data_IF_859413393681
#
_entry.id   IF_859413393681
#
_cell.length_a   1.000
_cell.length_b   1.000
_cell.length_c   1.000
_cell.angle_alpha   90.00
_cell.angle_beta   90.00
_cell.angle_gamma   90.00
#
_symmetry.space_group_name_H-M   'P 1'
#
loop_
_entity.id
_entity.type
_entity.pdbx_description
1 polymer ?
#
# COMPACT_ATOMS: atom_id res chain seq x y z
N UNK A 1 14.97 -40.13 1.85
CA UNK A 1 16.05 -40.14 1.87
C UNK A 1 16.87 -38.97 1.80
N UNK A 2 16.51 -38.07 0.72
CA UNK A 2 17.11 -37.20 -0.59
C UNK A 2 17.39 -35.99 0.99
N UNK A 3 16.29 -35.70 1.64
CA UNK A 3 16.40 -34.22 3.31
C UNK A 3 17.51 -34.34 3.86
N UNK A 4 17.99 -35.84 4.28
CA UNK A 4 19.38 -35.93 5.07
C UNK A 4 20.49 -35.89 4.56
N UNK A 5 20.66 -35.73 3.15
CA UNK A 5 21.67 -35.50 2.66
C UNK A 5 22.01 -33.93 2.30
N UNK A 6 21.05 -33.42 2.24
CA UNK A 6 21.09 -31.38 2.00
C UNK A 6 21.60 -31.07 3.33
N UNK A 7 21.40 -31.37 4.55
CA UNK A 7 21.79 -30.68 5.88
C UNK A 7 23.39 -30.85 6.27
N UNK A 8 24.27 -32.02 5.42
CA UNK A 8 25.33 -31.59 6.08
C UNK A 8 26.54 -30.78 4.93
N UNK A 9 26.62 -30.55 4.01
CA UNK A 9 26.57 -29.64 3.14
C UNK A 9 26.87 -28.19 3.47
N UNK A 10 28.19 -27.80 3.99
CA UNK A 10 28.44 -25.83 3.69
C UNK A 10 27.13 -25.50 2.82
N UNK A 11 27.12 -25.36 1.82
CA UNK A 11 26.48 -24.97 0.82
C UNK A 11 24.69 -24.78 1.02
N UNK A 12 24.46 -25.62 1.43
CA UNK A 12 22.77 -25.80 1.76
C UNK A 12 22.34 -25.33 3.23
N UNK A 13 23.67 -24.95 4.16
CA UNK A 13 23.66 -24.00 4.95
C UNK A 13 23.66 -22.23 4.90
N UNK A 14 24.47 -22.31 3.69
CA UNK A 14 24.66 -21.06 3.59
C UNK A 14 23.52 -20.74 2.25
N UNK A 15 23.08 -21.52 1.52
CA UNK A 15 21.78 -20.94 0.87
C UNK A 15 20.44 -20.86 1.68
N UNK A 16 20.31 -21.40 2.80
CA UNK A 16 19.33 -22.16 3.93
C UNK A 16 18.91 -20.34 4.53
N UNK A 17 20.73 -19.86 4.92
CA UNK A 17 20.68 -18.82 5.70
C UNK A 17 20.39 -17.31 4.57
N UNK A 18 20.89 -17.42 3.63
CA UNK A 18 21.11 -16.13 2.80
C UNK A 18 19.06 -16.11 2.52
N UNK A 19 18.57 -17.15 1.95
CA UNK A 19 17.20 -17.57 1.73
C UNK A 19 16.35 -17.35 3.12
N UNK A 20 16.79 -17.16 3.90
CA UNK A 20 15.52 -16.88 5.33
C UNK A 20 16.04 -15.28 5.82
N UNK A 21 17.65 -14.66 5.23
CA UNK A 21 17.75 -13.39 5.22
C UNK A 21 16.92 -12.49 4.17
N UNK A 22 16.58 -12.99 3.04
CA UNK A 22 15.73 -12.59 2.05
C UNK A 22 14.22 -12.44 2.44
N UNK A 23 13.74 -13.72 2.99
CA UNK A 23 12.74 -13.63 2.82
C UNK A 23 12.39 -12.77 4.01
N UNK A 24 12.92 -12.57 5.19
CA UNK A 24 12.78 -11.71 6.22
C UNK A 24 12.97 -10.34 5.70
N UNK A 25 13.63 -9.97 4.58
CA UNK A 25 14.00 -8.59 4.57
C UNK A 25 12.69 -8.32 3.40
N UNK A 26 12.33 -9.20 2.58
CA UNK A 26 10.88 -8.95 1.28
C UNK A 26 9.55 -8.91 2.48
N UNK A 27 9.68 -9.92 3.72
CA UNK A 27 8.17 -10.18 4.48
C UNK A 27 7.87 -8.29 5.74
N UNK A 28 9.49 -8.08 6.09
CA UNK A 28 9.48 -6.62 6.10
C UNK A 28 9.01 -5.54 5.90
N UNK A 29 9.67 -5.29 4.30
CA UNK A 29 9.25 -4.18 3.13
C UNK A 29 7.78 -4.41 2.76
N UNK A 30 6.95 -5.86 2.42
CA UNK A 30 6.00 -5.71 2.14
C UNK A 30 4.79 -5.15 3.39
N UNK A 31 5.40 -5.61 4.38
CA UNK A 31 4.68 -5.56 5.49
C UNK A 31 4.70 -3.49 5.78
N UNK A 32 5.61 -2.92 5.85
CA UNK A 32 5.81 -1.81 5.85
C UNK A 32 5.06 -0.92 4.39
N UNK A 33 4.97 -1.58 3.73
CA UNK A 33 4.13 -1.17 2.15
C UNK A 33 2.42 -1.26 2.30
N UNK A 34 1.97 -1.96 2.75
CA UNK A 34 0.57 -2.46 2.72
C UNK A 34 0.33 -1.46 4.03
N UNK A 35 0.94 -1.21 4.82
CA UNK A 35 0.43 -0.52 5.73
C UNK A 35 0.33 1.12 5.62
N UNK A 36 0.99 1.30 5.24
CA UNK A 36 0.96 2.73 3.98
C UNK A 36 0.46 3.05 2.82
N UNK A 37 0.11 2.15 2.67
CA UNK A 37 -1.00 1.75 1.39
C UNK A 37 -2.10 2.14 1.68
N UNK A 38 -2.58 1.64 2.66
CA UNK A 38 -4.14 1.96 3.80
C UNK A 38 -4.15 3.63 3.98
N UNK A 39 -2.96 3.76 4.70
CA UNK A 39 -3.60 5.21 5.09
C UNK A 39 -3.69 6.53 4.07
N UNK A 40 -2.62 5.81 2.73
CA UNK A 40 -2.64 6.69 1.34
C UNK A 40 -3.97 6.88 0.76
N UNK A 41 -4.51 5.65 0.73
CA UNK A 41 -5.99 5.63 0.16
C UNK A 41 -7.07 5.99 1.05
N UNK A 42 -6.92 6.02 2.53
CA UNK A 42 -8.01 6.55 3.08
C UNK A 42 -7.59 8.20 2.98
N UNK A 43 -6.46 8.66 2.95
CA UNK A 43 -6.46 10.11 2.88
C UNK A 43 -6.83 10.99 1.40
N UNK A 44 -6.53 9.71 0.37
CA UNK A 44 -6.88 10.18 -0.84
C UNK A 44 -8.43 9.99 -1.20
N UNK A 45 -9.14 9.31 -0.56
CA UNK A 45 -10.92 9.15 -0.71
C UNK A 45 -11.18 10.41 0.46
N UNK A 46 -10.26 10.72 1.30
CA UNK A 46 -10.81 12.06 1.93
C UNK A 46 -10.86 13.30 0.92
N UNK A 47 -9.66 13.80 0.58
CA UNK A 47 -9.56 14.99 -0.44
C UNK A 47 -10.45 14.78 -1.07
N UNK A 48 -11.07 13.14 -2.47
CA UNK A 48 -11.82 13.50 -3.05
C UNK A 48 -13.10 13.95 -2.68
N UNK A 49 -13.45 13.38 -1.37
CA UNK A 49 -14.74 13.84 -1.16
C UNK A 49 -14.85 15.47 -0.70
N UNK A 50 -13.80 15.72 -0.11
CA UNK A 50 -13.80 17.58 0.10
C UNK A 50 -13.31 17.86 -1.12
N UNK A 51 -13.30 17.66 -1.99
CA UNK A 51 -12.99 18.38 -3.52
C UNK A 51 -14.48 18.59 -3.98
N UNK A 52 -14.69 17.44 -4.18
CA UNK A 52 -16.65 17.04 -4.52
C UNK A 52 -17.49 18.01 -3.47
N UNK A 53 -16.90 18.22 -2.49
CA UNK A 53 -18.25 18.98 -1.64
C UNK A 53 -17.84 20.84 -1.74
N UNK A 54 -16.60 20.97 -2.40
CA UNK A 54 -16.41 22.28 -2.61
C UNK A 54 -16.65 21.95 -3.98
N UNK A 55 -16.66 21.56 -4.68
CA UNK A 55 -17.09 21.68 -6.11
C UNK A 55 -18.51 21.79 -6.21
N UNK A 56 -19.52 21.07 -5.59
CA UNK A 56 -20.82 21.71 -5.21
C UNK A 56 -21.20 22.97 -4.99
N UNK A 57 -20.44 23.14 -3.83
CA UNK A 57 -20.57 24.61 -2.80
C UNK A 57 -20.26 25.66 -4.15
N UNK A 58 -19.60 25.56 -4.83
CA UNK A 58 -19.07 26.77 -6.03
C UNK A 58 -20.26 26.62 -7.01
N UNK A 59 -20.36 25.31 -7.66
CA UNK A 59 -21.42 25.16 -9.20
C UNK A 59 -22.76 25.76 -8.77
N UNK A 60 -23.39 25.23 -7.36
CA UNK A 60 -24.34 25.22 -6.90
C UNK A 60 -24.84 26.74 -6.31
N UNK A 61 -23.64 27.75 -6.43
CA UNK A 61 -23.65 28.78 -5.68
C UNK A 61 -24.55 30.21 -6.87
N UNK A 62 -24.09 30.13 -7.59
CA UNK A 62 -24.39 30.63 -8.40
C UNK A 62 -26.63 30.74 -9.13
N UNK A 63 -26.61 29.66 -8.90
CA UNK A 63 -28.30 28.90 -8.58
C UNK A 63 -28.98 29.37 -7.30
N UNK A 64 -28.22 29.52 -6.28
CA UNK A 64 -28.56 29.96 -5.24
C UNK A 64 -28.96 30.95 -4.90
N UNK A 65 -28.21 31.77 -5.46
CA UNK A 65 -28.32 33.36 -5.74
C UNK A 65 -29.49 34.03 -6.36
N UNK A 66 -30.12 32.72 -7.57
CA UNK A 66 -31.39 32.75 -8.01
C UNK A 66 -32.66 32.22 -7.72
N UNK A 67 -32.37 31.36 -6.15
CA UNK A 67 -33.59 31.01 -5.67
C UNK A 67 -34.09 29.87 -7.08
N UNK A 68 -32.85 29.61 -7.65
CA UNK A 68 -33.69 28.18 -8.20
C UNK A 68 -33.30 27.00 -8.03
N UNK A 69 -33.83 26.49 -6.69
CA UNK A 69 -33.73 25.61 -6.00
C UNK A 69 -33.83 23.77 -7.31
N UNK A 70 -34.75 24.12 -7.84
CA UNK A 70 -34.40 22.63 -8.92
C UNK A 70 -33.65 22.75 -9.35
N UNK A 71 -32.58 23.64 -10.06
CA UNK A 71 -31.39 23.36 -10.45
C UNK A 71 -30.04 23.20 -9.69
N UNK A 72 -30.84 23.41 -8.06
CA UNK A 72 -29.49 22.96 -7.29
C UNK A 72 -29.76 21.75 -7.46
N UNK A 73 -31.04 20.88 -6.91
CA UNK A 73 -31.18 20.24 -6.43
C UNK A 73 -31.13 18.67 -7.83
N UNK A 74 -31.28 19.05 -8.70
CA UNK A 74 -30.54 18.54 -10.21
C UNK A 74 -29.33 18.04 -10.49
N UNK A 75 -28.50 19.36 -10.10
CA UNK A 75 -26.63 19.67 -9.93
C UNK A 75 -26.53 18.04 -9.21
N UNK A 76 -26.96 19.00 -7.61
CA UNK A 76 -26.58 17.37 -6.63
C UNK A 76 -26.60 15.92 -7.01
N UNK A 77 -28.15 15.87 -7.27
CA UNK A 77 -28.20 14.29 -8.11
C UNK A 77 -27.41 13.86 -8.94
N UNK A 78 -27.39 14.69 -9.93
CA UNK A 78 -26.43 14.97 -11.00
C UNK A 78 -24.88 14.38 -10.30
N UNK A 79 -23.84 14.86 -9.64
CA UNK A 79 -23.26 14.52 -8.73
C UNK A 79 -23.02 13.52 -8.22
N UNK A 80 -24.58 12.76 -7.00
CA UNK A 80 -24.36 11.71 -6.54
C UNK A 80 -24.99 10.29 -7.72
N UNK A 81 -25.04 10.69 -9.08
CA UNK A 81 -24.54 9.40 -9.52
C UNK A 81 -23.40 8.77 -9.79
N UNK A 82 -22.54 9.86 -9.85
CA UNK A 82 -21.67 9.16 -9.85
C UNK A 82 -20.71 7.88 -8.32
N UNK A 83 -20.36 6.15 -8.97
CA UNK A 83 -20.14 5.69 -8.00
C UNK A 83 -19.45 5.79 -6.84
N UNK A 84 -18.47 7.00 -6.56
CA UNK A 84 -17.93 7.11 -5.58
C UNK A 84 -18.52 7.73 -4.25
N UNK A 85 -19.70 8.26 -4.17
CA UNK A 85 -20.96 9.27 -3.88
C UNK A 85 -22.22 7.87 -3.41
N UNK A 86 -21.82 7.77 -2.33
CA UNK A 86 -23.12 7.50 -1.82
C UNK A 86 -24.46 8.43 -1.08
N UNK A 87 -23.53 9.25 -0.75
CA UNK A 87 -25.50 10.11 -0.69
C UNK A 87 -24.76 11.74 -0.42
N UNK A 88 -25.89 12.76 -0.27
CA UNK A 88 -25.81 14.12 -0.59
C UNK A 88 -26.73 14.84 0.46
N UNK A 89 -26.14 15.22 1.30
CA UNK A 89 -27.55 16.39 2.51
C UNK A 89 -26.69 17.53 2.21
N UNK A 90 -28.00 18.73 2.34
CA UNK A 90 -28.02 19.86 3.17
C UNK A 90 -29.15 20.18 4.18
N UNK A 91 -28.89 20.38 5.16
CA UNK A 91 -28.77 20.19 6.59
C UNK A 91 -29.23 22.03 6.58
N UNK A 92 -30.18 22.52 7.40
CA UNK A 92 -29.99 23.51 8.23
C UNK A 92 -29.72 24.15 9.68
N UNK A 93 -29.29 25.23 9.65
CA UNK A 93 -28.43 25.49 11.02
C UNK A 93 -29.07 24.76 12.17
N UNK A 94 -30.31 24.42 12.41
CA UNK A 94 -31.61 23.37 13.25
C UNK A 94 -31.05 22.42 13.19
N UNK A 95 -30.19 21.58 12.14
CA UNK A 95 -30.13 19.91 11.82
C UNK A 95 -30.82 19.92 11.03
N UNK A 96 -32.19 20.29 10.26
CA UNK A 96 -33.13 19.44 10.05
C UNK A 96 -32.60 19.35 8.35
N UNK A 97 -32.78 18.02 7.39
CA UNK A 97 -32.80 17.94 6.30
C UNK A 97 -33.40 18.57 5.27
N UNK A 98 -32.96 19.85 4.63
CA UNK A 98 -33.52 20.58 3.38
C UNK A 98 -33.75 19.90 1.75
N UNK A 99 -32.68 19.12 1.94
CA UNK A 99 -32.54 18.04 0.61
C UNK A 99 -31.81 17.01 0.86
N UNK A 100 -31.76 15.57 0.33
CA UNK A 100 -31.04 14.75 0.38
C UNK A 100 -31.63 13.96 -1.04
N UNK A 101 -30.31 12.92 -1.10
CA UNK A 101 -30.30 12.55 -2.42
C UNK A 101 -31.38 11.05 -2.14
N UNK A 102 -31.84 11.19 -1.07
CA UNK A 102 -33.15 9.90 -0.50
C UNK A 102 -33.98 10.32 -0.33
N UNK A 103 -35.21 10.91 -0.27
CA UNK A 103 -36.08 11.79 -0.38
C UNK A 103 -37.07 11.67 1.28
N UNK A 104 -37.03 10.13 1.50
CA UNK A 104 -37.32 9.77 2.58
C UNK A 104 -36.57 10.62 4.12
N UNK A 105 -35.29 11.10 3.81
CA UNK A 105 -35.01 11.95 4.63
C UNK A 105 -35.43 13.41 5.08
N UNK A 106 -36.24 13.72 4.02
CA UNK A 106 -36.29 15.16 3.91
C UNK A 106 -37.35 15.23 5.08
N UNK A 107 -36.90 16.65 5.70
CA UNK A 107 -37.84 17.58 6.64
C UNK A 107 -37.69 16.89 7.94
N UNK A 108 -36.93 15.36 7.92
CA UNK A 108 -36.18 14.65 9.27
C UNK A 108 -35.48 15.32 9.73
N UNK A 109 -35.13 16.09 11.26
CA UNK A 109 -33.99 15.90 12.01
C UNK A 109 -32.85 14.81 12.14
N UNK A 110 -31.83 15.10 12.07
CA UNK A 110 -30.39 14.75 12.20
C UNK A 110 -30.53 13.45 13.40
N UNK A 111 -31.38 13.33 14.53
CA UNK A 111 -31.54 12.32 15.35
C UNK A 111 -32.29 11.10 14.86
N UNK A 112 -33.20 11.42 13.76
CA UNK A 112 -33.86 10.48 13.28
C UNK A 112 -33.59 9.91 12.09
N UNK A 113 -32.36 10.46 11.23
CA UNK A 113 -31.96 9.74 10.06
C UNK A 113 -30.14 8.91 11.07
N UNK A 114 -31.03 7.75 11.66
CA UNK A 114 -30.44 6.91 11.96
C UNK A 114 -28.61 7.20 11.83
N UNK A 115 -27.78 8.33 12.13
CA UNK A 115 -26.39 8.19 11.95
C UNK A 115 -26.16 7.81 13.30
N UNK A 116 -25.08 7.08 13.07
CA UNK A 116 -24.78 6.08 14.57
C UNK A 116 -23.83 7.63 15.18
N UNK A 117 -24.14 8.54 15.77
CA UNK A 117 -23.16 9.75 16.63
C UNK A 117 -23.98 9.01 17.67
N UNK A 118 -22.68 8.15 18.51
CA UNK A 118 -22.79 8.18 19.78
C UNK A 118 -22.36 9.55 20.68
N UNK A 119 -21.67 10.20 19.55
CA UNK A 119 -21.25 11.57 20.24
C UNK A 119 -21.80 12.94 20.24
N UNK A 120 -23.06 12.56 18.90
CA UNK A 120 -23.99 13.72 19.08
C UNK A 120 -24.94 13.96 19.43
N UNK A 121 -24.75 13.24 20.54
CA UNK A 121 -26.42 13.29 22.19
C UNK A 121 -26.06 14.77 22.76
N UNK A 122 -25.32 15.41 22.71
CA UNK A 122 -25.12 16.52 23.55
C UNK A 122 -24.81 17.84 22.82
N UNK A 123 -25.36 18.85 22.50
CA UNK A 123 -25.32 20.25 22.92
C UNK A 123 -24.70 20.64 21.05
N UNK A 124 -24.16 19.83 19.97
CA UNK A 124 -22.64 19.95 19.40
C UNK A 124 -23.43 20.77 18.44
N UNK A 125 -24.63 21.13 18.07
CA UNK A 125 -24.69 21.97 16.96
C UNK A 125 -24.87 23.43 17.49
N UNK A 126 -24.84 23.79 18.20
CA UNK A 126 -24.23 25.23 19.03
C UNK A 126 -23.77 26.10 18.09
N UNK A 127 -23.84 27.27 16.99
CA UNK A 127 -22.97 27.87 16.36
C UNK A 127 -21.86 28.59 16.91
N UNK A 128 -21.77 28.63 18.52
CA UNK A 128 -20.76 29.68 18.96
C UNK A 128 -19.83 29.15 19.57
N UNK A 129 -19.58 27.63 19.61
CA UNK A 129 -18.33 27.25 20.19
C UNK A 129 -17.28 25.79 19.57
N UNK A 130 -18.08 25.49 18.36
CA UNK A 130 -16.72 24.87 17.48
C UNK A 130 -16.68 25.17 16.16
N UNK A 131 -15.69 25.71 15.76
CA UNK A 131 -15.56 25.84 13.89
C UNK A 131 -16.36 24.49 13.69
N UNK A 132 -17.10 24.44 13.09
CA UNK A 132 -17.64 23.02 12.15
C UNK A 132 -16.76 22.92 10.95
N UNK A 133 -16.06 23.57 10.81
CA UNK A 133 -15.27 23.34 9.16
C UNK A 133 -14.60 22.33 8.94
N UNK A 134 -15.24 21.42 7.93
CA UNK A 134 -14.65 20.20 7.63
C UNK A 134 -14.53 18.98 8.13
N UNK A 135 -15.83 18.66 9.42
CA UNK A 135 -15.89 17.73 10.02
C UNK A 135 -15.63 16.43 9.29
N UNK A 136 -14.46 15.65 9.49
CA UNK A 136 -14.72 14.15 8.96
C UNK A 136 -14.83 13.20 9.92
N UNK A 137 -15.70 12.18 9.35
CA UNK A 137 -16.04 11.08 10.17
C UNK A 137 -16.19 9.62 9.90
N UNK A 138 -16.10 8.81 9.93
CA UNK A 138 -16.50 6.94 9.39
C UNK A 138 -17.04 6.50 9.89
N UNK A 139 -17.88 5.49 9.37
CA UNK A 139 -18.78 4.92 10.15
C UNK A 139 -19.20 3.87 9.60
N UNK A 140 -20.06 2.70 10.08
CA UNK A 140 -20.70 1.83 9.07
C UNK A 140 -21.84 2.11 8.62
N UNK A 141 -22.36 2.03 7.81
CA UNK A 141 -24.29 1.82 7.26
C UNK A 141 -24.64 0.71 7.50
N UNK A 142 -25.93 0.68 7.53
CA UNK A 142 -27.03 -0.62 7.95
C UNK A 142 -26.93 -2.32 7.75
N UNK A 143 -25.44 -1.94 6.60
CA UNK A 143 -25.14 -3.03 5.21
C UNK A 143 -23.62 -3.58 5.98
N UNK A 144 -23.00 -2.77 6.94
CA UNK A 144 -22.09 -2.87 7.17
C UNK A 144 -20.81 -2.49 6.50
N UNK A 145 -21.36 -1.10 5.14
CA UNK A 145 -20.02 -0.84 5.10
C UNK A 145 -19.43 -0.03 5.07
N UNK A 146 -17.91 0.38 4.96
CA UNK A 146 -17.58 1.48 5.79
C UNK A 146 -17.82 3.24 4.73
N UNK A 147 -18.48 3.73 5.78
CA UNK A 147 -18.79 5.53 4.86
C UNK A 147 -17.81 6.30 5.77
N UNK A 148 -17.37 7.16 4.59
CA UNK A 148 -17.21 8.21 4.87
C UNK A 148 -17.51 9.79 4.69
N UNK A 149 -18.19 10.68 5.93
CA UNK A 149 -18.66 11.46 5.74
C UNK A 149 -18.13 13.10 5.94
N UNK A 150 -18.27 13.68 4.86
CA UNK A 150 -17.27 15.19 5.33
C UNK A 150 -18.34 16.24 5.17
N UNK A 151 -18.47 16.78 6.09
CA UNK A 151 -19.85 17.92 6.61
C UNK A 151 -18.50 19.44 6.50
N UNK A 152 -19.41 20.36 5.45
CA UNK A 152 -18.66 21.41 5.15
C UNK A 152 -19.64 22.65 5.51
N UNK A 153 -19.49 23.91 5.84
CA UNK A 153 -20.50 24.86 5.73
C UNK A 153 -20.89 25.70 5.07
N UNK A 154 -21.87 25.94 4.27
CA UNK A 154 -22.56 26.87 3.86
C UNK A 154 -22.92 28.11 3.95
N UNK A 155 -21.15 29.29 4.30
CA UNK A 155 -21.06 30.84 4.78
C UNK A 155 -21.61 31.50 3.80
N UNK A 156 -22.18 32.36 4.36
CA UNK A 156 -22.79 33.64 4.45
C UNK A 156 -21.65 34.63 3.42
N UNK A 157 -21.98 34.79 2.15
CA UNK A 157 -20.73 35.48 1.81
C UNK A 157 -21.65 37.28 1.30
N UNK A 158 -20.92 38.02 0.81
CA UNK A 158 -21.86 39.50 0.25
C UNK A 158 -22.39 39.07 -0.71
N UNK A 159 -22.23 38.10 -1.60
CA UNK A 159 -22.94 37.77 -2.52
C UNK A 159 -24.20 37.45 -2.27
N UNK A 160 -24.66 37.09 -1.16
CA UNK A 160 -25.64 35.75 -0.26
C UNK A 160 -26.65 37.07 0.35
N UNK A 161 -26.49 38.03 0.67
CA UNK A 161 -26.70 39.28 1.77
C UNK A 161 -27.27 40.32 0.96
N UNK A 162 -26.50 39.95 -0.63
CA UNK A 162 -27.06 41.95 -1.00
C UNK A 162 -27.71 40.98 -2.52
N UNK A 163 -28.08 39.71 -2.65
CA UNK A 163 -29.00 39.15 -3.69
C UNK A 163 -30.46 39.88 -4.16
N UNK A 164 -31.23 39.80 -4.49
CA UNK A 164 -32.49 40.73 -4.66
C UNK A 164 -33.51 39.96 -4.07
N UNK A 165 -33.40 38.69 -4.52
CA UNK A 165 -34.79 37.19 -4.42
C UNK A 165 -34.37 36.53 -3.15
N UNK A 166 -33.42 36.73 -2.06
CA UNK A 166 -33.61 36.78 -1.04
C UNK A 166 -32.44 37.33 -0.27
N UNK A 167 -32.43 37.86 1.61
CA UNK A 167 -31.52 38.32 2.17
C UNK A 167 -31.44 37.81 3.21
N UNK A 168 -29.97 37.18 3.37
CA UNK A 168 -29.67 36.69 4.94
C UNK A 168 -29.00 37.85 5.86
N UNK A 169 -29.55 37.90 6.44
CA UNK A 169 -28.74 39.01 7.54
C UNK A 169 -27.32 39.00 7.79
N UNK A 170 -26.49 39.99 7.10
CA UNK A 170 -24.94 39.91 7.32
C UNK A 170 -24.49 39.38 8.46
N UNK A 171 -25.48 39.63 9.82
CA UNK A 171 -24.69 39.07 11.02
C UNK A 171 -24.96 37.70 11.13
N UNK A 172 -25.48 36.66 10.56
CA UNK A 172 -25.43 35.51 10.53
C UNK A 172 -24.77 34.54 9.07
N UNK A 173 -23.35 33.86 10.11
CA UNK A 173 -22.38 33.57 9.33
C UNK A 173 -22.38 32.21 8.29
N UNK A 174 -23.20 31.33 9.00
CA UNK A 174 -23.74 29.82 8.44
C UNK A 174 -25.52 30.07 8.36
N UNK A 175 -25.25 29.69 6.89
CA UNK A 175 -26.37 29.42 6.71
C UNK A 175 -27.05 27.89 6.45
N UNK A 176 -26.30 26.68 6.56
CA UNK A 176 -26.69 25.63 6.68
C UNK A 176 -25.11 24.52 6.50
N UNK A 177 -25.49 23.48 6.13
CA UNK A 177 -24.53 22.75 6.41
C UNK A 177 -24.49 21.72 4.96
N UNK A 178 -23.74 21.34 4.29
CA UNK A 178 -23.63 20.38 2.97
C UNK A 178 -22.79 18.70 3.77
N UNK A 179 -23.36 18.22 3.69
CA UNK A 179 -22.71 16.61 4.16
C UNK A 179 -22.93 15.54 3.17
N UNK A 180 -21.45 15.51 2.56
CA UNK A 180 -21.35 14.24 1.26
C UNK A 180 -20.37 12.97 1.93
N UNK A 181 -21.25 12.09 1.47
CA UNK A 181 -21.24 10.60 1.97
C UNK A 181 -20.65 9.98 0.95
N UNK A 182 -19.10 9.16 1.16
CA UNK A 182 -18.60 8.32 0.50
C UNK A 182 -18.60 6.88 0.47
N UNK A 183 -18.92 5.84 -0.08
CA UNK A 183 -18.45 4.63 0.36
C UNK A 183 -17.16 3.67 0.08
N UNK A 184 -16.17 3.84 1.31
CA UNK A 184 -14.84 3.28 1.51
C UNK A 184 -15.10 1.44 0.83
N UNK A 185 -16.36 1.04 0.64
CA UNK A 185 -16.27 -0.37 0.31
C UNK A 185 -15.20 -0.57 -1.15
N UNK A 186 -15.46 0.57 -2.18
CA UNK A 186 -14.26 -0.27 -3.10
C UNK A 186 -12.89 0.21 -3.10
N UNK A 187 -12.39 0.85 -1.77
CA UNK A 187 -11.21 1.08 -1.21
C UNK A 187 -10.58 -0.34 -0.75
N UNK A 188 -11.52 -1.08 0.38
CA UNK A 188 -11.61 -2.28 0.40
C UNK A 188 -11.00 -3.24 0.04
N UNK A 189 -11.43 -3.42 -1.45
CA UNK A 189 -11.60 -4.15 -2.32
C UNK A 189 -10.28 -3.64 -3.44
N UNK A 190 -10.04 -2.57 -4.03
CA UNK A 190 -8.86 -2.22 -4.32
C UNK A 190 -7.21 -2.83 -3.58
N UNK A 191 -7.83 -2.33 -1.96
CA UNK A 191 -6.25 -2.05 -1.14
C UNK A 191 -6.55 -4.05 -1.03
N UNK A 192 -7.27 -4.90 -1.33
CA UNK A 192 -6.98 -5.89 -1.34
C UNK A 192 -6.75 -6.89 -2.52
N UNK A 193 -6.62 -6.23 -3.37
CA UNK A 193 -6.03 -5.91 -4.97
C UNK A 193 -4.97 -5.87 -4.94
N UNK A 194 -4.32 -4.71 -4.56
CA UNK A 194 -2.97 -4.29 -4.29
C UNK A 194 -2.54 -5.28 -3.44
N UNK A 195 -2.59 -5.99 -2.53
CA UNK A 195 -2.11 -6.54 -1.38
C UNK A 195 -1.84 -7.95 -2.06
N UNK A 196 -2.74 -8.44 -2.45
CA UNK A 196 -2.36 -9.91 -3.56
C UNK A 196 -1.15 -9.88 -4.58
N UNK A 197 -1.36 -8.55 -5.25
CA UNK A 197 -0.22 -8.37 -6.62
C UNK A 197 0.96 -8.02 -5.73
N UNK A 198 1.55 -7.32 -4.54
CA UNK A 198 2.45 -7.04 -4.15
C UNK A 198 2.92 -8.25 -3.50
N UNK A 199 1.83 -9.20 -2.74
CA UNK A 199 2.04 -10.85 -2.38
C UNK A 199 2.88 -11.62 -3.49
N UNK A 200 2.37 -11.51 -4.11
CA UNK A 200 2.44 -12.69 -5.44
C UNK A 200 3.72 -11.85 -6.25
N UNK A 201 4.20 -11.14 -6.20
CA UNK A 201 5.05 -9.84 -6.75
C UNK A 201 6.31 -10.58 -6.03
N UNK A 202 6.23 -10.17 -4.74
CA UNK A 202 7.19 -10.49 -3.94
C UNK A 202 6.93 -12.18 -3.72
N UNK A 203 6.45 -13.02 -3.91
CA UNK A 203 6.66 -14.35 -3.71
C UNK A 203 7.51 -15.29 -5.02
N UNK A 204 7.45 -14.25 -6.41
CA UNK A 204 7.85 -14.87 -7.89
C UNK A 204 9.28 -13.93 -7.62
N UNK A 205 9.68 -12.50 -6.94
CA UNK A 205 10.84 -12.09 -6.77
C UNK A 205 12.13 -13.37 -6.05
N UNK A 206 11.54 -13.41 -4.45
CA UNK A 206 12.14 -14.45 -3.91
C UNK A 206 12.29 -15.45 -4.54
N UNK A 207 11.69 -16.03 -5.39
CA UNK A 207 11.98 -17.70 -6.16
C UNK A 207 13.05 -17.40 -6.98
N UNK A 208 12.85 -16.24 -7.83
CA UNK A 208 13.99 -16.01 -8.93
C UNK A 208 15.20 -15.92 -8.03
N UNK A 209 15.11 -14.90 -6.66
CA UNK A 209 16.50 -14.77 -6.58
C UNK A 209 17.40 -15.81 -5.70
N UNK A 210 16.43 -16.89 -5.43
CA UNK A 210 16.73 -18.47 -4.71
C UNK A 210 17.13 -18.94 -5.56
N UNK A 211 16.47 -19.19 -7.07
CA UNK A 211 17.19 -20.10 -8.18
C UNK A 211 18.41 -19.39 -8.66
N UNK A 212 18.84 -18.08 -9.03
CA UNK A 212 19.87 -17.27 -8.92
C UNK A 212 21.06 -17.49 -8.20
N UNK A 213 20.88 -17.19 -7.19
CA UNK A 213 21.58 -17.27 -6.10
C UNK A 213 22.34 -18.54 -6.39
N UNK A 214 21.40 -20.33 -6.15
CA UNK A 214 21.46 -21.16 -6.18
C UNK A 214 22.62 -21.95 -7.36
N UNK A 215 22.18 -21.35 -8.82
CA UNK A 215 22.59 -21.19 -9.67
C UNK A 215 24.47 -20.75 -9.48
N UNK A 216 24.69 -19.39 -9.59
CA UNK A 216 25.59 -18.63 -8.90
C UNK A 216 26.88 -19.59 -8.16
N UNK A 217 26.17 -19.65 -7.07
CA UNK A 217 27.07 -20.71 -5.74
C UNK A 217 27.36 -21.66 -6.20
N UNK A 218 26.20 -22.51 -6.81
CA UNK A 218 27.19 -23.99 -8.02
C UNK A 218 28.08 -24.13 -8.85
N UNK A 219 28.20 -22.57 -9.81
CA UNK A 219 28.38 -22.15 -10.69
C UNK A 219 30.24 -21.85 -10.26
N UNK A 220 30.28 -20.96 -9.61
CA UNK A 220 31.37 -20.31 -8.81
C UNK A 220 31.81 -20.57 -7.82
N UNK A 221 31.41 -21.45 -6.70
CA UNK A 221 32.22 -22.34 -6.15
C UNK A 221 31.81 -23.01 -5.65
N UNK A 222 30.41 -24.53 -6.02
CA UNK A 222 30.59 -25.70 -5.66
C UNK A 222 31.51 -26.52 -6.71
N UNK A 223 31.09 -26.18 -7.46
CA UNK A 223 31.73 -27.02 -8.76
C UNK A 223 33.44 -26.91 -8.91
N UNK A 224 33.63 -25.66 -8.90
CA UNK A 224 35.85 -25.60 -8.54
C UNK A 224 36.32 -26.08 -7.33
N UNK A 225 35.30 -25.95 -6.07
CA UNK A 225 35.96 -26.49 -4.91
C UNK A 225 35.71 -28.34 -5.13
N UNK A 226 34.93 -28.61 -5.22
CA UNK A 226 34.44 -30.22 -6.09
C UNK A 226 35.78 -30.53 -6.83
N UNK A 227 36.36 -30.06 -8.22
CA UNK A 227 37.04 -30.07 -9.01
C UNK A 227 38.36 -29.98 -8.09
N UNK A 228 39.02 -29.29 -6.94
CA UNK A 228 40.33 -29.18 -6.28
C UNK A 228 40.16 -30.82 -5.40
N UNK A 229 38.66 -31.01 -4.76
CA UNK A 229 38.74 -32.23 -3.98
C UNK A 229 39.27 -33.24 -4.62
N UNK A 230 38.24 -33.46 -5.95
CA UNK A 230 38.55 -34.95 -7.40
C UNK A 230 40.33 -35.20 -7.15
N UNK A 231 40.94 -33.77 -7.40
CA UNK A 231 42.14 -33.55 -8.22
C UNK A 231 43.32 -33.63 -6.59
N UNK A 232 42.87 -33.16 -5.18
CA UNK A 232 43.68 -33.94 -4.17
C UNK A 232 43.51 -35.26 -4.17
N UNK A 233 42.14 -35.59 -4.56
CA UNK A 233 42.73 -37.20 -4.54
C UNK A 233 43.08 -37.84 -5.71
N UNK A 234 43.44 -37.40 -6.19
CA UNK A 234 44.28 -38.02 -7.77
C UNK A 234 45.85 -38.18 -7.09
N UNK A 235 46.09 -36.95 -6.47
CA UNK A 235 47.52 -36.30 -5.94
C UNK A 235 47.94 -37.49 -5.00
N UNK A 236 46.81 -37.78 -4.29
CA UNK A 236 46.90 -39.12 -2.51
C UNK A 236 46.85 -40.14 -3.34
N UNK A 237 47.02 -40.46 -4.32
CA UNK A 237 46.99 -41.71 -5.29
C UNK A 237 48.17 -42.10 -6.28
N UNK A 238 48.82 -40.64 -6.11
CA UNK A 238 50.35 -40.59 -6.86
C UNK A 238 50.26 -40.36 -8.28
N UNK A 239 48.81 -39.82 -8.64
CA UNK A 239 48.28 -39.59 -10.04
C UNK A 239 48.90 -37.92 -10.24
N UNK A 240 50.13 -37.57 -10.72
CA UNK A 240 50.84 -36.21 -10.70
C UNK A 240 50.79 -35.46 -11.90
N UNK A 241 49.86 -36.26 -12.42
CA UNK A 241 50.17 -36.17 -13.93
C UNK A 241 49.07 -34.73 -14.94
N UNK A 242 48.20 -34.91 -13.96
CA UNK A 242 46.56 -33.98 -14.10
C UNK A 242 47.07 -32.93 -13.27
N UNK A 243 46.91 -31.33 -14.05
CA UNK A 243 46.58 -30.48 -13.44
C UNK A 243 45.45 -29.72 -13.66
N UNK A 244 44.58 -28.85 -12.44
CA UNK A 244 43.63 -28.28 -12.67
C UNK A 244 43.68 -27.13 -13.61
N UNK A 245 42.05 -26.98 -14.67
CA UNK A 245 42.34 -25.75 -15.34
C UNK A 245 42.16 -24.93 -14.36
N UNK A 246 42.81 -23.69 -14.53
CA UNK A 246 42.41 -22.50 -14.55
C UNK A 246 41.22 -21.54 -14.93
N UNK A 247 40.31 -21.86 -14.40
CA UNK A 247 38.65 -21.09 -15.05
C UNK A 247 38.70 -19.99 -14.38
N UNK A 248 39.60 -19.11 -13.22
CA UNK A 248 38.63 -17.97 -12.30
C UNK A 248 40.10 -16.96 -12.34
N UNK A 249 39.74 -16.05 -12.17
CA UNK A 249 41.11 -15.10 -11.53
C UNK A 249 40.80 -14.47 -10.41
N UNK A 250 39.70 -15.06 -9.64
CA UNK A 250 39.54 -15.07 -8.11
C UNK A 250 40.97 -16.00 -7.34
N UNK A 251 39.97 -15.77 -5.50
CA UNK A 251 40.69 -16.50 -4.36
C UNK A 251 40.78 -18.04 -4.72
N UNK A 252 39.62 -18.54 -6.16
CA UNK A 252 40.20 -20.03 -6.32
C UNK A 252 40.63 -20.32 -7.12
N UNK A 253 40.42 -18.95 -8.25
CA UNK A 253 41.98 -19.54 -9.68
C UNK A 253 43.28 -19.38 -8.67
N UNK A 254 43.75 -18.69 -7.53
CA UNK A 254 45.15 -18.07 -7.21
C UNK A 254 45.20 -20.27 -6.18
N UNK A 255 44.00 -19.98 -5.41
CA UNK A 255 44.36 -21.96 -4.76
C UNK A 255 44.05 -22.82 -5.93
N UNK A 256 43.99 -22.55 -6.81
CA UNK A 256 44.24 -23.79 -8.25
C UNK A 256 45.06 -24.09 -8.55
N UNK A 257 46.06 -22.34 -8.81
CA UNK A 257 47.50 -22.11 -9.32
C UNK A 257 48.41 -22.62 -8.20
N UNK A 258 48.25 -22.76 -6.42
CA UNK A 258 48.73 -23.17 -5.62
C UNK A 258 49.01 -24.52 -5.69
N UNK A 259 47.48 -25.31 -6.07
CA UNK A 259 47.79 -27.00 -5.62
C UNK A 259 48.45 -26.98 -6.59
N UNK A 260 48.61 -26.40 -8.47
CA UNK A 260 49.36 -27.12 -9.30
C UNK A 260 50.96 -26.80 -9.10
N UNK A 261 51.74 -26.16 -8.50
CA UNK A 261 52.69 -25.68 -8.07
C UNK A 261 52.91 -26.94 -7.42
N UNK A 262 52.34 -27.62 -6.37
CA UNK A 262 52.36 -27.90 -5.26
C UNK A 262 53.10 -29.74 -5.53
N UNK A 263 51.92 -30.26 -6.59
CA UNK A 263 51.59 -30.93 -7.26
C UNK A 263 52.52 -31.57 -8.57
N UNK A 264 52.97 -30.25 -9.11
CA UNK A 264 54.36 -30.25 -9.80
C UNK A 264 55.97 -30.50 -8.94
N UNK A 265 55.69 -29.61 -7.89
CA UNK A 265 57.02 -29.79 -6.63
C UNK A 265 56.96 -31.49 -6.16
N UNK A 266 56.14 -32.14 -5.99
CA UNK A 266 55.81 -33.39 -5.64
C UNK A 266 56.27 -34.51 -7.02
N UNK A 267 55.44 -34.18 -7.85
CA UNK A 267 56.66 -34.76 -8.74
C UNK A 267 57.58 -34.71 -9.03
N UNK A 268 58.66 -33.40 -9.65
CA UNK A 268 60.04 -33.71 -9.26
C UNK A 268 60.68 -34.04 -8.14
N UNK A 269 60.16 -34.54 -6.74
CA UNK A 269 60.67 -35.20 -6.08
C UNK A 269 60.58 -36.50 -6.43
N UNK A 270 59.72 -36.93 -6.42
CA UNK A 270 59.38 -38.25 -6.82
C UNK A 270 60.07 -38.93 -8.56
N UNK A 271 60.41 -38.34 -9.11
CA UNK A 271 61.19 -38.88 -10.41
C UNK A 271 62.49 -38.41 -10.08
N UNK A 272 63.22 -37.25 -8.92
CA UNK A 272 64.41 -37.59 -8.50
C UNK A 272 64.45 -38.72 -7.45
N UNK A 273 63.94 -38.88 -6.36
CA UNK A 273 63.97 -40.32 -5.76
C UNK A 273 64.08 -41.86 -6.46
N UNK A 274 63.49 -41.84 -8.13
CA UNK A 274 63.64 -42.91 -8.74
C UNK A 274 64.61 -43.16 -9.63
N UNK A 275 65.40 -41.86 -9.70
CA UNK A 275 66.61 -42.02 -10.54
C UNK A 275 67.96 -42.15 -9.50
N UNK A 276 67.69 -42.23 -8.08
CA UNK A 276 68.50 -42.85 -7.56
C UNK A 276 68.52 -44.22 -6.66
#
# INVERSE_FOLDING_TARGET
>A
MVFRAFSKSLISKYILRTGVVLLVTISLFAFFNISTLKELFLQDAKDDIETVSEIILHTTHFQMLKDNRTQVYEMINEVCSHEKIDRIRLFSTAGHVHFSTLEDEIGKGMEEINTPCEECNSDVFLPDSHPLGNSRRIFHNAQGDEILSVTTEIRNKPSCYTAACHVHPPDVKILGFLEVQGSLANIGVQASSYRNSIATFGVTLLLLVIICLSWLTKSMVVTPVHDLLLHAEKVSNMELDSQLPLKSNDEIGELSEAFNFMTLKLKETRDEYREL
#
